data_IF_406985863322
#
_entry.id   IF_406985863322
#
_cell.length_a   1.000
_cell.length_b   1.000
_cell.length_c   1.000
_cell.angle_alpha   90.00
_cell.angle_beta   90.00
_cell.angle_gamma   90.00
#
_symmetry.space_group_name_H-M   'P 1'
#
loop_
_entity.id
_entity.type
_entity.pdbx_description
1 polymer ?
#
# COMPACT_ATOMS: atom_id res chain seq x y z
N UNK A 1 -22.74 -11.34 42.97
CA UNK A 1 -22.86 -11.17 41.68
C UNK A 1 -22.85 -9.65 41.15
N UNK A 2 -23.04 -8.97 41.76
CA UNK A 2 -22.48 -7.29 41.26
C UNK A 2 -21.14 -6.68 41.09
N UNK A 3 -20.09 -7.26 41.69
CA UNK A 3 -18.73 -6.94 41.58
C UNK A 3 -17.97 -7.64 40.34
N UNK A 4 -18.73 -8.59 39.74
CA UNK A 4 -18.06 -9.14 38.47
C UNK A 4 -18.32 -8.70 37.05
N UNK A 5 -19.11 -7.50 37.05
CA UNK A 5 -19.69 -6.57 36.02
C UNK A 5 -19.17 -5.90 35.61
N UNK A 6 -18.54 -4.83 36.91
CA UNK A 6 -17.55 -3.48 36.88
C UNK A 6 -16.09 -3.52 36.53
N UNK A 7 -15.38 -4.76 36.49
CA UNK A 7 -14.25 -5.42 35.56
C UNK A 7 -14.30 -5.36 34.46
N UNK A 8 -15.38 -5.61 33.42
CA UNK A 8 -15.36 -5.91 31.87
C UNK A 8 -15.03 -4.45 31.17
N UNK A 9 -15.60 -3.61 31.89
CA UNK A 9 -16.21 -2.33 31.08
C UNK A 9 -14.36 -1.62 31.10
N UNK A 10 -13.86 -1.51 31.92
CA UNK A 10 -12.65 -0.51 32.43
C UNK A 10 -11.13 -1.22 31.13
N UNK A 11 -11.46 -2.59 31.36
CA UNK A 11 -10.17 -3.57 30.37
C UNK A 11 -10.61 -2.64 29.01
N UNK A 12 -12.14 -2.72 28.01
CA UNK A 12 -12.13 -2.24 26.61
C UNK A 12 -11.97 -0.72 26.44
N UNK A 13 -11.87 -0.22 27.29
CA UNK A 13 -11.26 1.25 27.01
C UNK A 13 -9.83 1.67 27.02
N UNK A 14 -8.88 0.99 27.69
CA UNK A 14 -7.68 1.05 28.10
C UNK A 14 -7.06 0.50 26.51
N UNK A 15 -7.43 -0.58 25.87
CA UNK A 15 -6.92 -1.18 24.85
C UNK A 15 -7.52 -0.34 23.21
N UNK A 16 -8.63 0.58 23.43
CA UNK A 16 -8.77 1.76 22.63
C UNK A 16 -8.19 2.61 22.28
N UNK A 17 -7.41 3.43 23.59
CA UNK A 17 -6.57 4.63 23.39
C UNK A 17 -5.12 4.05 22.73
N UNK A 18 -4.60 2.99 22.32
CA UNK A 18 -3.41 2.49 22.27
C UNK A 18 -3.66 2.68 20.51
N UNK A 19 -4.67 2.99 20.17
CA UNK A 19 -5.02 2.55 18.70
C UNK A 19 -4.91 4.05 17.97
N UNK A 20 -4.68 5.38 18.21
CA UNK A 20 -4.76 6.69 18.53
C UNK A 20 -2.59 7.14 18.13
N UNK A 21 -2.25 7.09 18.14
CA UNK A 21 -0.85 7.46 17.71
C UNK A 21 -1.16 7.47 15.97
N UNK A 22 -0.81 8.92 15.20
CA UNK A 22 -0.92 9.12 13.99
C UNK A 22 0.30 8.60 13.75
N UNK A 23 0.56 7.04 13.02
CA UNK A 23 1.44 6.72 12.28
C UNK A 23 1.29 7.17 10.89
N UNK A 24 1.80 7.92 10.59
CA UNK A 24 0.98 8.14 9.24
C UNK A 24 2.08 7.51 8.27
N UNK A 25 2.22 6.27 8.04
CA UNK A 25 2.77 5.23 7.13
C UNK A 25 2.00 5.83 5.92
N UNK A 26 3.00 6.19 4.98
CA UNK A 26 2.17 6.93 3.97
C UNK A 26 2.18 5.08 3.02
N UNK A 27 1.50 4.80 2.04
CA UNK A 27 0.71 3.99 0.66
C UNK A 27 0.98 4.38 -0.31
N UNK A 28 0.52 3.60 -1.03
CA UNK A 28 0.90 3.21 -2.67
C UNK A 28 -1.29 3.10 -2.29
N UNK A 29 -1.44 2.99 -3.58
CA UNK A 29 -2.57 3.03 -4.57
C UNK A 29 -2.96 3.70 -6.11
N UNK A 30 -4.03 3.04 -6.21
CA UNK A 30 -4.37 3.66 -7.92
C UNK A 30 -5.59 4.48 -7.10
N UNK A 31 -5.66 5.55 -8.35
CA UNK A 31 -7.05 6.70 -8.55
C UNK A 31 -6.95 7.28 -9.81
N UNK A 32 -8.28 7.48 -9.85
CA UNK A 32 -7.97 8.32 -11.46
C UNK A 32 -7.83 9.33 -10.98
N UNK A 33 -6.92 10.03 -12.06
CA UNK A 33 -6.74 11.62 -11.93
C UNK A 33 -6.84 12.44 -13.37
N UNK A 34 -7.90 13.11 -13.66
CA UNK A 34 -7.58 13.61 -15.04
C UNK A 34 -8.15 12.38 -16.03
N UNK A 35 -8.68 11.60 -15.71
CA UNK A 35 -8.89 10.47 -16.41
C UNK A 35 -7.68 9.44 -17.16
N UNK A 36 -6.76 9.73 -16.64
CA UNK A 36 -5.45 8.39 -16.27
C UNK A 36 -5.56 7.86 -14.86
N UNK A 37 -5.23 6.39 -15.46
CA UNK A 37 -4.82 5.47 -13.89
C UNK A 37 -3.55 6.15 -13.08
N UNK A 38 -3.42 7.25 -12.08
CA UNK A 38 -2.07 7.46 -11.05
C UNK A 38 -1.90 6.53 -10.49
N UNK A 39 -0.64 6.28 -10.16
CA UNK A 39 -0.19 5.36 -8.92
C UNK A 39 0.31 6.67 -7.76
N UNK A 40 -0.41 6.86 -6.74
CA UNK A 40 -0.40 7.72 -5.93
C UNK A 40 0.48 7.06 -4.62
N UNK A 41 1.12 8.02 -4.26
CA UNK A 41 1.67 7.98 -2.91
C UNK A 41 1.14 8.53 -1.38
N UNK A 42 1.21 8.37 -0.79
CA UNK A 42 0.29 9.62 0.52
C UNK A 42 -0.23 9.06 1.64
N UNK A 43 -1.35 9.83 2.38
CA UNK A 43 -1.89 8.94 3.26
C UNK A 43 -3.39 9.91 3.12
N UNK A 44 -4.05 9.27 3.19
CA UNK A 44 -6.13 9.61 3.35
C UNK A 44 -5.91 10.25 1.83
N UNK A 45 -6.19 11.19 1.68
CA UNK A 45 -6.70 12.17 0.33
C UNK A 45 -5.31 13.05 0.03
N UNK A 46 -3.95 12.59 0.65
CA UNK A 46 -2.70 13.19 -0.03
C UNK A 46 -2.31 12.85 -0.85
N UNK A 47 -1.71 13.36 -2.35
CA UNK A 47 -0.81 13.23 -3.18
C UNK A 47 0.31 13.75 -3.34
N UNK A 48 1.23 13.33 -2.43
CA UNK A 48 2.50 13.70 -2.14
C UNK A 48 3.14 13.36 -3.90
N UNK A 49 4.40 13.91 -3.90
CA UNK A 49 5.55 13.94 -5.23
C UNK A 49 5.89 12.20 -5.10
N UNK A 50 5.11 11.40 -5.95
CA UNK A 50 5.44 10.00 -6.40
C UNK A 50 6.39 9.73 -7.38
N UNK A 51 6.56 10.89 -8.04
CA UNK A 51 7.62 10.40 -9.21
C UNK A 51 9.08 10.09 -8.46
N UNK A 52 9.18 11.20 -7.28
CA UNK A 52 10.35 11.23 -6.42
C UNK A 52 10.76 9.72 -6.11
N UNK A 53 9.81 9.18 -5.79
CA UNK A 53 9.65 7.77 -4.98
C UNK A 53 9.53 6.56 -6.66
N UNK A 54 9.57 6.67 -7.44
CA UNK A 54 9.65 5.90 -8.99
C UNK A 54 10.68 4.76 -8.64
N UNK A 55 11.85 5.22 -8.47
CA UNK A 55 13.10 4.14 -8.12
C UNK A 55 12.73 3.39 -7.53
N UNK A 56 11.88 3.69 -5.75
CA UNK A 56 11.70 2.25 -5.14
C UNK A 56 10.20 1.23 -5.38
N UNK A 57 9.60 1.67 -6.78
CA UNK A 57 8.62 0.75 -7.50
C UNK A 57 9.58 -0.05 -8.12
N UNK A 58 9.39 -1.62 -7.47
CA UNK A 58 9.86 -2.79 -8.38
C UNK A 58 9.29 -3.40 -9.66
N UNK A 59 7.86 -3.73 -9.67
CA UNK A 59 7.52 -3.89 -10.81
C UNK A 59 6.16 -2.99 -10.30
N UNK A 60 5.18 -3.15 -11.60
CA UNK A 60 4.56 -2.64 -12.58
C UNK A 60 3.49 -3.61 -12.98
N UNK A 61 2.68 -4.37 -12.65
CA UNK A 61 2.05 -4.92 -14.34
C UNK A 61 0.43 -5.00 -14.50
N UNK A 62 0.60 -4.56 -16.07
CA UNK A 62 -1.06 -4.29 -16.03
C UNK A 62 -1.74 -6.08 -16.58
N UNK A 63 -2.91 -6.26 -16.33
CA UNK A 63 -3.33 -7.61 -16.75
C UNK A 63 -5.18 -7.33 -17.58
N UNK A 64 -4.92 -8.25 -18.59
CA UNK A 64 -6.06 -8.71 -19.15
C UNK A 64 -7.06 -8.95 -18.74
N UNK A 65 -8.74 -9.20 -19.29
CA UNK A 65 -9.65 -9.78 -18.65
C UNK A 65 -9.67 -10.99 -18.50
N UNK A 66 -8.75 -11.97 -19.21
CA UNK A 66 -8.08 -13.41 -18.52
C UNK A 66 -7.02 -13.40 -17.84
N UNK A 67 -6.55 -12.45 -16.96
CA UNK A 67 -5.39 -12.33 -16.15
C UNK A 67 -4.12 -12.69 -16.71
N UNK A 68 -4.15 -12.52 -18.60
CA UNK A 68 -2.74 -12.33 -19.32
C UNK A 68 -2.16 -11.26 -18.66
N UNK A 69 -0.79 -11.12 -18.65
CA UNK A 69 0.03 -10.12 -18.39
C UNK A 69 -0.12 -8.98 -19.82
N UNK A 70 -0.03 -7.94 -19.41
CA UNK A 70 -0.43 -6.76 -20.76
C UNK A 70 0.96 -5.86 -20.52
N UNK A 71 1.49 -5.66 -21.60
CA UNK A 71 2.61 -4.15 -21.75
C UNK A 71 2.58 -2.95 -20.77
N UNK A 72 2.79 -2.58 -19.14
CA UNK A 72 2.28 -1.47 -18.59
C UNK A 72 3.92 -0.62 -18.40
N UNK A 73 3.53 0.20 -18.18
CA UNK A 73 4.60 0.98 -17.47
C UNK A 73 3.81 2.20 -16.73
N UNK A 74 4.84 2.92 -15.80
CA UNK A 74 4.77 4.10 -15.49
C UNK A 74 5.04 5.17 -15.82
N UNK A 75 4.81 6.34 -16.17
CA UNK A 75 4.93 6.92 -16.50
C UNK A 75 4.85 8.86 -15.91
N UNK A 76 6.11 9.27 -15.76
CA UNK A 76 5.81 10.42 -14.73
C UNK A 76 5.29 12.08 -15.37
N UNK A 77 3.92 12.07 -14.58
CA UNK A 77 3.59 13.04 -15.13
C UNK A 77 3.30 14.08 -14.38
N UNK A 78 4.68 14.93 -14.12
CA UNK A 78 4.07 16.07 -12.68
C UNK A 78 4.72 15.21 -11.47
N UNK A 79 4.17 15.52 -10.51
CA UNK A 79 4.57 14.83 -9.22
C UNK A 79 3.92 13.73 -9.33
N UNK A 80 2.91 12.89 -10.18
CA UNK A 80 1.98 12.00 -10.02
C UNK A 80 2.55 10.92 -11.13
N UNK A 81 3.28 9.66 -10.94
CA UNK A 81 2.93 8.99 -12.22
C UNK A 81 1.58 8.26 -12.60
N UNK A 82 1.61 8.15 -13.71
CA UNK A 82 0.11 7.89 -14.36
C UNK A 82 0.56 6.29 -15.18
N UNK A 83 -0.03 5.15 -14.93
CA UNK A 83 -0.02 3.79 -15.56
C UNK A 83 -0.26 4.22 -16.96
N UNK A 84 1.11 3.70 -18.10
CA UNK A 84 1.15 3.44 -19.32
C UNK A 84 0.86 2.58 -20.08
N UNK A 85 -0.04 2.15 -20.83
CA UNK A 85 -0.26 0.87 -21.86
C UNK A 85 -0.46 1.42 -23.48
N UNK A 86 -0.30 0.25 -23.94
CA UNK A 86 -0.77 0.16 -25.86
C UNK A 86 -1.96 -0.16 -25.37
N UNK A 87 -2.26 -1.14 -24.29
CA UNK A 87 -3.35 -2.60 -24.81
C UNK A 87 -4.59 -2.01 -23.73
N UNK A 88 -5.69 -2.12 -23.67
CA UNK A 88 -6.51 -2.19 -22.75
C UNK A 88 -6.26 -2.83 -21.16
N UNK A 89 -6.15 -2.29 -19.88
CA UNK A 89 -5.91 -3.38 -18.87
C UNK A 89 -6.92 -2.98 -18.07
N UNK A 90 -7.65 -4.25 -17.55
CA UNK A 90 -8.75 -4.82 -16.96
C UNK A 90 -8.12 -4.80 -14.92
N UNK A 91 -6.51 -4.83 -14.91
CA UNK A 91 -6.20 -4.85 -13.28
C UNK A 91 -4.69 -4.60 -13.72
N UNK A 92 -4.62 -3.37 -12.57
CA UNK A 92 -2.96 -3.34 -12.42
C UNK A 92 -2.56 -3.64 -10.81
N UNK A 93 -1.29 -4.24 -10.99
CA UNK A 93 -0.83 -4.26 -9.76
C UNK A 93 0.98 -3.58 -9.65
N UNK A 94 1.10 -3.47 -8.49
CA UNK A 94 2.29 -2.61 -8.08
C UNK A 94 3.14 -2.94 -6.58
N UNK A 95 4.29 -3.23 -7.20
CA UNK A 95 5.14 -4.09 -5.94
C UNK A 95 5.85 -2.43 -5.46
N UNK A 96 6.53 -1.89 -4.26
CA UNK A 96 7.58 -0.85 -4.17
C UNK A 96 8.41 -1.59 -2.56
N UNK A 97 9.52 -1.38 -2.70
CA UNK A 97 9.94 -1.58 -1.88
C UNK A 97 10.87 -0.43 -1.22
N UNK A 98 10.36 0.07 0.21
CA UNK A 98 10.58 1.08 0.52
C UNK A 98 11.74 1.27 1.50
N UNK A 99 12.19 0.14 1.38
CA UNK A 99 13.40 0.26 2.36
C UNK A 99 13.29 0.38 3.77
N UNK A 100 14.42 -0.02 4.29
CA UNK A 100 14.86 0.26 5.65
C UNK A 100 14.53 2.06 6.34
N UNK A 101 13.65 1.73 7.75
CA UNK A 101 13.47 2.73 8.52
C UNK A 101 13.51 2.73 9.42
N UNK A 102 14.37 3.40 10.52
CA UNK A 102 14.66 3.31 11.69
C UNK A 102 14.50 4.63 12.29
N UNK A 103 13.84 4.44 13.64
CA UNK A 103 12.97 5.07 14.71
C UNK A 103 13.69 5.21 16.04
N UNK A 104 14.74 7.01 16.34
CA UNK A 104 15.44 6.92 17.41
C UNK A 104 14.63 7.09 18.28
N UNK A 105 15.29 7.34 19.80
CA UNK A 105 14.28 7.57 20.75
C UNK A 105 13.82 9.48 21.14
N UNK A 106 14.25 10.07 20.08
CA UNK A 106 13.40 11.26 20.00
C UNK A 106 12.35 11.00 19.12
N UNK A 107 12.46 10.07 18.42
CA UNK A 107 11.05 10.10 17.57
C UNK A 107 11.52 10.30 16.06
N UNK A 108 12.62 10.42 16.20
CA UNK A 108 12.74 11.03 14.17
C UNK A 108 13.13 9.37 13.55
N UNK A 109 12.91 9.60 12.46
CA UNK A 109 13.05 8.94 11.11
C UNK A 109 13.96 8.99 10.49
N UNK A 110 14.60 8.06 10.34
CA UNK A 110 15.86 7.82 9.50
C UNK A 110 15.87 6.61 8.35
N UNK A 111 16.09 6.95 6.72
CA UNK A 111 15.77 5.68 5.73
C UNK A 111 17.10 5.28 6.07
N UNK A 112 17.03 4.42 6.86
CA UNK A 112 18.61 3.36 7.11
C UNK A 112 18.01 2.00 7.57
N UNK A 113 19.35 1.53 7.70
CA UNK A 113 18.91 0.25 8.83
C UNK A 113 19.59 0.21 9.89
N UNK A 114 18.93 -0.99 11.26
CA UNK A 114 19.96 -0.43 12.83
C UNK A 114 20.90 -0.75 12.13
N UNK A 115 21.54 -1.03 11.58
CA UNK A 115 23.12 -1.09 11.36
C UNK A 115 23.93 -0.31 11.22
N UNK A 116 23.10 1.16 10.84
CA UNK A 116 23.65 2.28 10.69
C UNK A 116 23.10 3.28 11.62
N UNK A 117 22.19 2.89 12.08
CA UNK A 117 21.09 3.77 13.27
C UNK A 117 21.33 2.77 14.83
N UNK A 118 21.86 2.61 15.52
CA UNK A 118 22.36 1.70 16.56
C UNK A 118 21.64 2.26 17.76
N UNK A 119 21.32 3.33 18.05
CA UNK A 119 20.53 3.86 18.73
C UNK A 119 18.88 3.74 18.29
N UNK A 120 18.16 3.00 17.37
CA UNK A 120 17.14 2.93 16.63
C UNK A 120 16.40 2.16 17.93
N UNK A 121 15.32 2.83 18.57
CA UNK A 121 14.43 1.49 19.14
C UNK A 121 13.33 1.11 18.58
N UNK A 122 12.87 1.32 17.22
CA UNK A 122 12.26 0.90 16.01
C UNK A 122 13.02 0.46 15.07
N UNK A 123 12.97 0.14 13.86
CA UNK A 123 13.63 -0.49 13.01
C UNK A 123 12.47 -1.36 11.48
N UNK A 124 12.05 -1.02 10.71
CA UNK A 124 11.33 -1.67 10.03
C UNK A 124 11.90 -1.86 8.55
N UNK A 125 11.55 -3.09 7.45
CA UNK A 125 11.82 -2.91 6.14
C UNK A 125 10.19 -2.84 5.42
N UNK A 126 10.09 -1.57 4.55
CA UNK A 126 8.70 -1.48 4.72
C UNK A 126 8.40 -1.93 3.30
N UNK A 127 7.60 -2.65 2.72
CA UNK A 127 6.69 -2.85 1.64
C UNK A 127 5.69 -2.29 1.27
N UNK A 128 5.55 -1.96 0.01
CA UNK A 128 3.62 -1.39 -0.56
C UNK A 128 4.04 -2.42 -1.39
N UNK A 129 2.45 -2.91 -1.38
CA UNK A 129 1.47 -3.23 -2.71
C UNK A 129 0.22 -2.66 -3.01
N UNK A 130 -0.08 -2.60 -4.18
CA UNK A 130 -1.19 -1.95 -4.95
C UNK A 130 -1.53 -2.86 -5.96
N UNK A 131 -2.92 -2.79 -5.93
CA UNK A 131 -3.20 -3.55 -7.12
C UNK A 131 -5.21 -2.78 -6.99
N UNK A 132 -5.20 -2.26 -8.31
CA UNK A 132 -6.66 -1.99 -8.69
C UNK A 132 -7.06 -2.69 -10.20
N UNK A 133 -8.44 -2.57 -10.08
CA UNK A 133 -9.37 -3.64 -10.95
C UNK A 133 -10.43 -2.48 -11.78
N UNK A 134 -9.96 -2.09 -12.88
CA UNK A 134 -10.81 -1.52 -13.65
C UNK A 134 -12.24 -1.91 -14.42
N UNK A 135 -12.25 -3.13 -13.86
CA UNK A 135 -13.59 -3.53 -14.04
C UNK A 135 -13.81 -4.69 -13.28
N UNK A 136 -15.21 -4.97 -12.52
CA UNK A 136 -15.48 -6.38 -11.87
C UNK A 136 -15.04 -7.62 -12.92
N UNK A 137 -14.18 -8.39 -11.97
CA UNK A 137 -13.75 -9.53 -12.72
C UNK A 137 -14.52 -10.74 -13.09
N UNK A 138 -14.37 -11.15 -14.07
CA UNK A 138 -15.74 -12.23 -14.44
C UNK A 138 -14.50 -13.61 -14.21
N UNK A 139 -13.35 -13.60 -13.97
CA UNK A 139 -12.68 -15.07 -13.74
C UNK A 139 -12.02 -14.69 -12.07
N UNK A 140 -11.75 -16.11 -11.51
CA UNK A 140 -10.66 -15.69 -10.05
C UNK A 140 -10.21 -15.37 -10.48
N UNK A 141 -9.57 -13.95 -9.21
CA UNK A 141 -8.30 -13.33 -8.92
C UNK A 141 -7.20 -13.95 -8.84
N UNK A 142 -6.22 -14.03 -9.64
CA UNK A 142 -5.40 -15.33 -9.14
C UNK A 142 -4.28 -14.32 -8.15
N UNK A 143 -3.66 -15.00 -7.37
CA UNK A 143 -2.26 -14.64 -6.98
C UNK A 143 -1.39 -13.67 -8.08
N UNK A 144 -0.88 -12.73 -7.41
CA UNK A 144 0.13 -11.79 -8.14
C UNK A 144 1.44 -12.12 -7.70
N UNK A 145 2.52 -12.04 -8.83
CA UNK A 145 3.89 -12.26 -8.30
C UNK A 145 4.66 -11.19 -7.05
N UNK A 146 5.66 -11.55 -6.79
CA UNK A 146 6.02 -10.59 -6.00
C UNK A 146 5.40 -9.52 -4.71
N UNK A 147 4.25 -10.14 -4.84
CA UNK A 147 3.23 -9.66 -3.06
C UNK A 147 2.91 -11.23 -2.29
N UNK A 148 3.92 -10.53 -1.10
CA UNK A 148 4.12 -11.43 -0.18
C UNK A 148 2.79 -12.03 0.73
N UNK A 149 1.80 -10.87 0.26
CA UNK A 149 0.34 -11.01 1.53
C UNK A 149 -0.85 -9.56 0.22
N UNK A 150 -1.77 -10.71 0.09
CA UNK A 150 -2.92 -10.61 -0.89
C UNK A 150 -4.41 -10.91 0.00
N UNK A 151 -5.08 -9.76 -0.07
CA UNK A 151 -6.71 -10.23 -0.08
C UNK A 151 -6.72 -10.22 -1.45
N UNK A 152 -7.55 -11.65 -1.99
CA UNK A 152 -8.35 -11.86 -2.77
C UNK A 152 -9.68 -12.05 -2.22
N UNK A 153 -10.50 -11.91 -3.74
CA UNK A 153 -12.06 -12.22 -3.24
C UNK A 153 -12.06 -14.17 -2.99
N UNK A 154 -13.18 -14.30 -2.53
CA UNK A 154 -13.27 -15.41 -1.89
C UNK A 154 -13.91 -16.17 -3.24
N UNK A 155 -14.84 -15.49 -3.74
CA UNK A 155 -15.84 -15.56 -4.87
C UNK A 155 -15.58 -14.26 -6.10
N UNK A 156 -16.70 -14.92 -7.03
CA UNK A 156 -16.62 -13.87 -8.34
C UNK A 156 -18.26 -12.87 -8.02
N UNK A 157 -18.84 -13.04 -6.86
CA UNK A 157 -19.89 -12.19 -6.41
C UNK A 157 -19.20 -11.15 -5.42
N UNK A 158 -18.40 -10.06 -6.17
CA UNK A 158 -17.64 -8.54 -5.36
C UNK A 158 -19.05 -8.12 -5.78
N UNK A 159 -19.51 -7.53 -4.40
CA UNK A 159 -20.74 -6.15 -4.39
C UNK A 159 -20.09 -5.01 -5.31
#
# INVERSE_FOLDING_TARGET
>A
MRLVRTLSVALGVSTLLAATAPVGAHGIWFAQRARQLALVYGVGADDLDAVKRLPLVKTVTGYDSDWAPVTTSLRAAGAIPVVDSDEPVAAVAATMDYGYWSKTPDGEWHNKGRDEVPNATLAEHNFKYAVHLTQVPTKPVPLFEGHTLQVVPADLAIP
#
